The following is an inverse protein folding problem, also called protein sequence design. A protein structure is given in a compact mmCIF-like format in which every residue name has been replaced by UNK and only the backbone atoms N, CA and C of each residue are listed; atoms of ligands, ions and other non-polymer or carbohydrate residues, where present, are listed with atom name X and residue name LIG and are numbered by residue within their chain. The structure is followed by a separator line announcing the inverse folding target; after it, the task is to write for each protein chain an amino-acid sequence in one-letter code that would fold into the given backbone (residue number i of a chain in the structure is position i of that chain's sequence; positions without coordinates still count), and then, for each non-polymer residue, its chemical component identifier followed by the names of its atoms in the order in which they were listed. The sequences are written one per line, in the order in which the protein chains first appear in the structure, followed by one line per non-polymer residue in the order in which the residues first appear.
data_IF_751520717786
#
_entry.id   IF_751520717786
#
_cell.length_a   1.000
_cell.length_b   1.000
_cell.length_c   1.000
_cell.angle_alpha   90.00
_cell.angle_beta   90.00
_cell.angle_gamma   90.00
#
_symmetry.space_group_name_H-M   'P 1'
#
loop_
_entity.id
_entity.type
_entity.pdbx_description
1 polymer ?
#
# COMPACT_ATOMS: atom_id res chain seq x y z
N UNK A 1 -8.57 1.69 8.32
CA UNK A 1 -7.57 0.76 7.90
C UNK A 1 -8.10 -0.37 9.00
N UNK A 2 -9.52 -0.40 9.49
CA UNK A 2 -10.31 -1.55 10.54
C UNK A 2 -10.78 -2.31 9.71
N UNK A 3 -10.80 -2.19 8.06
CA UNK A 3 -11.24 -3.14 7.44
C UNK A 3 -10.08 -4.09 6.88
N UNK A 4 -8.52 -3.50 6.45
CA UNK A 4 -7.70 -4.28 6.51
C UNK A 4 -7.47 -4.57 7.61
N UNK A 5 -7.36 -4.47 8.69
CA UNK A 5 -6.44 -5.19 9.90
C UNK A 5 -7.86 -6.43 9.79
N UNK A 6 -9.51 -6.40 9.64
CA UNK A 6 -10.28 -7.53 9.75
C UNK A 6 -10.04 -8.49 8.91
N UNK A 7 -10.04 -7.99 7.66
CA UNK A 7 -10.13 -8.91 6.44
C UNK A 7 -8.84 -9.30 6.13
N UNK A 8 -7.88 -8.80 6.51
CA UNK A 8 -6.38 -9.44 6.37
C UNK A 8 -5.64 -10.12 7.48
N UNK A 9 -6.44 -10.23 8.27
CA UNK A 9 -6.24 -10.50 9.79
C UNK A 9 -4.66 -10.49 10.08
N UNK A 10 -4.65 -9.13 10.27
CA UNK A 10 -3.25 -7.92 10.32
C UNK A 10 -3.28 -7.91 11.83
N UNK A 11 -2.28 -7.25 12.19
CA UNK A 11 -2.62 -6.78 14.09
C UNK A 11 -2.86 -5.41 13.91
N UNK A 12 -3.29 -5.13 14.44
CA UNK A 12 -3.35 -3.11 15.19
C UNK A 12 -2.40 -2.14 14.73
N UNK A 13 -1.47 -3.12 15.67
CA UNK A 13 -0.07 -2.05 15.75
C UNK A 13 0.71 -1.70 14.53
N UNK A 14 0.19 -2.47 13.25
CA UNK A 14 0.80 -2.50 12.29
C UNK A 14 0.71 -1.33 11.67
N UNK A 15 -0.86 -0.39 11.84
CA UNK A 15 -1.19 0.93 11.08
C UNK A 15 -0.33 1.93 12.01
N UNK A 16 0.37 1.68 13.20
CA UNK A 16 0.98 2.62 13.91
C UNK A 16 2.58 2.25 13.64
N UNK A 17 3.15 1.55 12.82
CA UNK A 17 4.30 1.45 12.25
C UNK A 17 4.90 2.96 11.13
N UNK A 18 6.20 2.92 11.59
CA UNK A 18 6.69 3.90 10.79
C UNK A 18 7.06 3.77 8.99
N UNK A 19 7.20 2.30 9.11
CA UNK A 19 7.12 1.65 7.51
C UNK A 19 6.14 2.09 6.82
N UNK A 20 4.46 1.86 7.84
CA UNK A 20 3.83 1.71 6.88
C UNK A 20 2.99 3.18 6.95
N UNK A 21 3.29 4.52 7.56
CA UNK A 21 2.89 5.89 7.46
C UNK A 21 3.88 6.24 6.52
N UNK A 22 5.00 5.51 6.17
CA UNK A 22 6.01 5.95 5.01
C UNK A 22 5.25 5.59 3.58
N UNK A 23 4.93 4.44 3.61
CA UNK A 23 4.62 3.51 2.41
C UNK A 23 3.28 4.25 2.16
N UNK A 24 2.19 4.35 2.97
CA UNK A 24 0.62 4.82 2.50
C UNK A 24 0.79 6.71 2.23
N UNK A 25 1.71 7.58 2.85
CA UNK A 25 1.81 8.81 1.99
C UNK A 25 2.60 8.68 0.97
N UNK A 26 3.31 7.69 0.36
CA UNK A 26 3.89 7.62 -0.96
C UNK A 26 2.88 7.06 -2.03
N UNK A 27 2.22 6.60 -1.19
CA UNK A 27 0.91 6.07 -2.04
C UNK A 27 -0.30 6.95 -2.46
N UNK A 28 -0.44 8.05 -1.54
CA UNK A 28 -1.24 9.29 -1.11
C UNK A 28 -0.65 10.07 -2.33
N UNK A 29 0.85 10.53 -2.21
CA UNK A 29 1.47 11.76 -2.91
C UNK A 29 1.28 11.03 -4.80
N UNK A 30 1.73 9.68 -4.94
CA UNK A 30 1.27 9.21 -5.90
C UNK A 30 -0.53 9.38 -6.80
N UNK A 31 -1.02 9.16 -5.56
CA UNK A 31 -2.68 9.38 -6.02
C UNK A 31 -2.46 11.37 -6.31
N UNK A 32 -1.97 11.67 -5.90
CA UNK A 32 -2.07 13.21 -6.67
C UNK A 32 -1.82 13.36 -8.58
N UNK A 33 -1.02 12.64 -8.70
CA UNK A 33 -0.48 12.49 -10.14
C UNK A 33 -1.42 11.99 -11.11
N UNK A 34 -2.28 11.51 -10.63
CA UNK A 34 -3.50 10.75 -11.30
C UNK A 34 -4.35 11.46 -11.38
N UNK A 35 -4.82 11.76 -13.00
CA UNK A 35 -6.32 12.16 -13.35
C UNK A 35 -7.35 11.23 -12.61
N UNK A 36 -8.72 11.88 -11.63
CA UNK A 36 -9.28 11.21 -11.52
C UNK A 36 -10.47 10.93 -13.14
N UNK A 37 -10.50 10.87 -14.03
CA UNK A 37 -10.78 10.15 -14.96
C UNK A 37 -9.85 8.95 -15.77
N UNK A 38 -8.56 8.63 -14.95
CA UNK A 38 -7.76 7.47 -15.64
C UNK A 38 -8.16 6.08 -14.76
N UNK A 39 -9.28 5.59 -14.65
CA UNK A 39 -9.42 4.62 -14.62
C UNK A 39 -7.94 3.71 -14.41
N UNK A 40 -7.49 3.49 -12.97
CA UNK A 40 -5.65 3.26 -12.85
C UNK A 40 -5.93 2.00 -11.72
N UNK A 41 -6.58 1.01 -11.95
CA UNK A 41 -6.32 -0.20 -11.30
C UNK A 41 -5.23 -0.47 -10.35
N UNK A 42 -5.51 -0.21 -8.87
CA UNK A 42 -4.54 0.12 -7.85
C UNK A 42 -3.62 -1.61 -7.91
N UNK A 43 -4.32 -2.56 -8.61
CA UNK A 43 -3.45 -3.83 -9.00
C UNK A 43 -2.63 -3.76 -9.42
N UNK A 44 -2.28 -3.01 -10.21
CA UNK A 44 -1.54 -2.46 -11.16
C UNK A 44 0.14 -1.61 -10.72
N UNK A 45 -0.31 -1.29 -9.68
CA UNK A 45 0.74 -0.28 -9.01
C UNK A 45 1.50 -0.75 -7.85
N UNK A 46 0.68 -1.27 -6.92
CA UNK A 46 1.35 -2.35 -5.97
C UNK A 46 2.16 -3.70 -6.71
N UNK A 47 3.15 -3.52 -6.34
CA UNK A 47 4.04 -5.02 -6.70
C UNK A 47 3.71 -6.24 -5.98
N UNK A 48 3.86 -7.28 -7.10
CA UNK A 48 3.43 -8.88 -6.08
C UNK A 48 4.31 -8.70 -4.63
N UNK A 49 4.27 -10.26 -4.50
CA UNK A 49 5.23 -10.35 -2.89
C UNK A 49 6.65 -10.42 -3.37
N UNK A 50 6.34 -11.15 -4.44
CA UNK A 50 8.07 -12.14 -5.03
C UNK A 50 8.49 -10.87 -5.35
N UNK A 51 7.84 -9.83 -6.22
CA UNK A 51 9.03 -8.72 -6.81
C UNK A 51 9.63 -7.57 -5.22
N UNK A 52 8.70 -7.46 -4.18
CA UNK A 52 9.82 -7.38 -3.23
C UNK A 52 10.31 -8.01 -2.59
N UNK A 53 10.05 -9.60 -2.04
CA UNK A 53 10.99 -10.28 -1.57
C UNK A 53 12.70 -10.04 -2.49
N UNK A 54 12.92 -9.87 -3.60
CA UNK A 54 13.65 -10.04 -4.39
C UNK A 54 14.77 -8.66 -4.13
N UNK A 55 14.26 -8.06 -3.66
CA UNK A 55 14.69 -6.60 -3.44
C UNK A 55 15.55 -6.23 -1.98
N UNK A 56 15.20 -7.56 -0.86
CA UNK A 56 16.00 -7.54 0.09
C UNK A 56 16.38 -8.66 0.09
N UNK A 57 17.45 -9.28 -0.64
CA UNK A 57 18.14 -10.33 -0.50
C UNK A 57 19.91 -10.10 -0.73
#
# INVERSE_FOLDING_TARGET
CTEFVALDSRAFELVSGDGFFKMAQSVFDAGKYFNASSNIGVKELIPSPITVNTIFI
#
